data_IF_590856023073
#
_entry.id   IF_590856023073
#
_cell.length_a   1.000
_cell.length_b   1.000
_cell.length_c   1.000
_cell.angle_alpha   90.00
_cell.angle_beta   90.00
_cell.angle_gamma   90.00
#
_symmetry.space_group_name_H-M   'P 1'
#
loop_
_entity.id
_entity.type
_entity.pdbx_description
1 polymer ?
#
# COMPACT_ATOMS: atom_id res chain seq x y z
N UNK A 1 -6.03 -0.35 -18.82
CA UNK A 1 -6.00 0.02 -17.29
C UNK A 1 -4.76 -0.02 -16.93
N UNK A 2 -4.10 1.74 -16.49
CA UNK A 2 -2.74 1.07 -16.12
C UNK A 2 -3.09 1.03 -14.43
N UNK A 3 -1.76 -0.12 -14.57
CA UNK A 3 -2.01 -0.76 -12.99
C UNK A 3 -1.09 0.08 -12.43
N UNK A 4 -1.60 0.80 -11.12
CA UNK A 4 -0.25 1.70 -10.12
C UNK A 4 0.44 0.68 -9.82
N UNK A 5 1.89 0.91 -9.88
CA UNK A 5 2.92 0.08 -9.91
C UNK A 5 3.67 1.07 -8.66
N UNK A 6 4.15 0.80 -7.09
CA UNK A 6 4.21 1.87 -6.55
C UNK A 6 6.21 2.80 -6.57
N UNK A 7 7.12 1.78 -7.32
CA UNK A 7 8.20 2.02 -8.10
C UNK A 7 8.70 1.33 -9.41
N UNK A 8 9.47 2.53 -10.06
CA UNK A 8 10.02 1.40 -11.28
C UNK A 8 11.17 0.90 -11.00
N UNK A 9 11.50 -0.12 -10.79
CA UNK A 9 12.28 -0.86 -10.36
C UNK A 9 13.35 -1.21 -11.93
N UNK A 10 14.40 -1.11 -11.51
CA UNK A 10 15.70 -1.28 -12.62
C UNK A 10 15.53 -2.45 -12.65
N UNK A 11 16.38 -3.20 -13.43
CA UNK A 11 16.60 -4.67 -14.06
C UNK A 11 17.12 -5.45 -12.77
N UNK A 12 18.41 -4.95 -12.38
CA UNK A 12 19.10 -5.84 -11.17
C UNK A 12 18.28 -5.93 -10.07
N UNK A 13 17.03 -4.61 -9.32
CA UNK A 13 16.35 -4.82 -8.28
C UNK A 13 15.21 -5.95 -8.77
N UNK A 14 14.55 -6.32 -10.01
CA UNK A 14 13.64 -7.09 -10.28
C UNK A 14 14.72 -8.46 -10.36
N UNK A 15 15.81 -8.57 -10.88
CA UNK A 15 16.71 -9.79 -10.72
C UNK A 15 16.84 -10.14 -8.98
N UNK A 16 17.30 -9.35 -8.43
CA UNK A 16 17.59 -9.22 -6.96
C UNK A 16 16.21 -9.98 -6.12
N UNK A 17 14.88 -9.07 -6.56
CA UNK A 17 14.05 -9.64 -6.32
C UNK A 17 13.38 -11.26 -6.19
N UNK A 18 13.85 -11.21 -7.69
CA UNK A 18 13.27 -12.81 -7.96
C UNK A 18 14.07 -14.01 -7.68
N UNK A 19 15.30 -13.60 -7.32
CA UNK A 19 16.41 -14.76 -6.72
C UNK A 19 15.83 -14.57 -5.24
N UNK A 20 15.81 -13.61 -4.33
CA UNK A 20 15.06 -13.96 -2.90
C UNK A 20 13.56 -14.22 -2.93
N UNK A 21 12.82 -14.02 -3.38
CA UNK A 21 11.48 -14.58 -3.88
C UNK A 21 11.59 -16.26 -4.13
N UNK A 22 12.51 -16.58 -5.05
CA UNK A 22 13.08 -17.98 -5.67
C UNK A 22 13.01 -18.81 -4.70
N UNK A 23 14.34 -18.40 -3.69
CA UNK A 23 15.05 -19.16 -2.76
C UNK A 23 13.89 -19.26 -1.54
N UNK A 24 12.99 -18.11 -1.24
CA UNK A 24 12.22 -18.51 0.10
C UNK A 24 10.99 -19.42 -0.55
N UNK A 25 11.20 -19.55 -1.20
CA UNK A 25 9.66 -20.18 -2.30
C UNK A 25 9.94 -21.80 -1.91
N UNK A 26 11.22 -22.35 -2.51
CA UNK A 26 12.02 -23.40 -2.49
C UNK A 26 12.25 -23.84 -0.59
N UNK A 27 12.59 -22.87 0.40
CA UNK A 27 12.52 -23.21 1.66
C UNK A 27 11.28 -23.24 2.01
N UNK A 28 10.31 -22.55 1.79
CA UNK A 28 9.13 -22.69 2.20
C UNK A 28 8.30 -24.10 2.06
N UNK A 29 8.80 -24.97 0.33
CA UNK A 29 8.17 -25.98 0.72
C UNK A 29 8.79 -27.10 1.13
N UNK A 30 10.41 -26.97 1.39
CA UNK A 30 11.15 -28.11 2.23
C UNK A 30 11.25 -28.03 3.30
N UNK A 31 11.24 -26.85 4.31
CA UNK A 31 10.97 -26.22 5.30
C UNK A 31 9.79 -25.60 5.91
N UNK A 32 8.38 -25.39 6.03
CA UNK A 32 7.67 -24.48 6.21
C UNK A 32 7.99 -23.94 7.45
N UNK A 33 8.10 -22.26 7.17
CA UNK A 33 8.47 -21.33 8.37
C UNK A 33 7.81 -20.21 8.60
N UNK A 34 6.74 -19.79 7.90
CA UNK A 34 5.68 -18.70 8.08
C UNK A 34 5.09 -18.96 9.21
N UNK A 35 4.90 -19.68 10.33
CA UNK A 35 4.45 -20.24 11.59
C UNK A 35 5.29 -19.59 12.55
N UNK A 36 6.45 -19.29 12.34
CA UNK A 36 7.71 -18.77 12.81
C UNK A 36 7.90 -17.34 12.44
N UNK A 37 7.50 -16.63 11.47
CA UNK A 37 7.46 -15.81 10.90
C UNK A 37 6.89 -14.26 11.85
N UNK A 38 7.43 -13.41 12.49
CA UNK A 38 7.27 -12.32 13.30
C UNK A 38 7.35 -10.88 11.94
N UNK A 39 6.11 -10.89 11.74
CA UNK A 39 6.47 -9.40 10.98
C UNK A 39 5.90 -8.15 11.36
N UNK A 40 7.14 -6.98 11.97
CA UNK A 40 6.78 -5.71 12.07
C UNK A 40 6.90 -4.66 11.11
N UNK A 41 5.76 -4.12 11.14
CA UNK A 41 5.31 -2.47 10.22
C UNK A 41 5.39 -1.46 11.09
N UNK A 42 5.51 -0.41 10.22
CA UNK A 42 5.10 1.13 10.82
C UNK A 42 3.86 2.08 9.78
N UNK A 43 3.04 1.80 10.10
CA UNK A 43 1.55 3.17 8.98
C UNK A 43 1.85 4.13 9.80
N UNK A 44 1.09 5.12 9.15
CA UNK A 44 0.67 6.39 9.00
C UNK A 44 -0.64 6.64 9.25
N UNK A 45 -1.15 6.22 10.25
CA UNK A 45 -2.72 6.71 10.52
C UNK A 45 -3.38 8.36 10.48
N UNK A 46 -4.16 8.51 9.69
CA UNK A 46 -4.91 9.85 9.54
C UNK A 46 -5.95 10.09 10.83
N UNK A 47 -5.91 11.31 11.44
CA UNK A 47 -6.75 11.53 12.35
C UNK A 47 -8.04 11.49 11.54
N UNK A 48 -8.04 12.09 9.95
CA UNK A 48 -9.16 12.86 9.37
C UNK A 48 -8.92 12.38 7.68
N UNK A 49 -9.12 10.99 7.66
CA UNK A 49 -8.99 10.53 5.96
C UNK A 49 -9.87 10.40 5.24
N UNK A 50 -10.48 11.87 5.08
CA UNK A 50 -11.57 12.44 4.01
C UNK A 50 -11.01 11.57 2.57
N UNK A 51 -11.18 10.46 2.07
CA UNK A 51 -11.50 10.44 0.91
C UNK A 51 -12.42 10.59 -0.14
N UNK A 52 -12.11 11.57 -1.13
CA UNK A 52 -13.28 12.06 -1.86
C UNK A 52 -14.18 10.75 -2.76
N UNK A 53 -15.71 10.71 -2.14
CA UNK A 53 -16.60 9.96 -2.25
C UNK A 53 -16.61 10.01 -4.24
N UNK A 54 -16.91 8.57 -4.70
CA UNK A 54 -18.15 9.05 -5.76
C UNK A 54 -19.23 9.52 -4.95
N UNK A 55 -19.77 10.28 -5.94
CA UNK A 55 -21.00 11.16 -5.32
C UNK A 55 -21.58 10.86 -6.68
N UNK A 56 -23.08 10.30 -6.92
CA UNK A 56 -24.22 9.89 -7.95
C UNK A 56 -24.73 11.41 -8.09
N UNK A 57 -24.61 12.29 -9.07
CA UNK A 57 -24.96 13.23 -9.57
C UNK A 57 -25.89 13.45 -11.00
N UNK A 58 -27.20 13.83 -11.44
CA UNK A 58 -27.71 13.74 -12.51
C UNK A 58 -26.96 14.38 -13.44
N UNK A 59 -27.02 14.18 -14.77
CA UNK A 59 -26.41 14.25 -15.73
C UNK A 59 -26.37 15.66 -15.99
N UNK A 60 -26.82 16.56 -15.48
CA UNK A 60 -26.81 18.09 -15.79
C UNK A 60 -26.68 19.39 -14.00
N UNK A 61 -25.92 18.01 -13.64
CA UNK A 61 -26.23 18.77 -11.83
C UNK A 61 -25.04 18.87 -11.36
N UNK A 62 -24.02 19.72 -10.94
CA UNK A 62 -22.82 19.91 -10.19
C UNK A 62 -22.64 19.30 -9.31
N UNK A 63 -21.68 18.39 -9.57
CA UNK A 63 -21.23 17.67 -8.06
C UNK A 63 -20.43 18.26 -6.96
N UNK A 64 -20.66 17.98 -5.95
CA UNK A 64 -20.61 18.73 -4.46
C UNK A 64 -18.81 18.89 -4.67
N UNK A 65 -18.34 19.73 -3.98
CA UNK A 65 -16.92 20.41 -4.10
C UNK A 65 -16.50 19.79 -2.95
N UNK A 66 -15.31 18.98 -3.04
CA UNK A 66 -14.28 18.33 -1.68
C UNK A 66 -13.88 19.02 -1.81
N UNK A 67 -13.48 19.66 -0.09
CA UNK A 67 -12.11 20.31 0.13
C UNK A 67 -10.70 19.70 -0.07
N UNK A 68 -9.77 19.75 -1.00
CA UNK A 68 -8.25 19.16 -0.93
C UNK A 68 -8.25 19.02 0.23
N UNK A 69 -7.12 17.76 0.88
CA UNK A 69 -6.48 17.30 2.17
C UNK A 69 -5.43 18.24 2.49
N UNK A 70 -5.37 18.59 3.64
CA UNK A 70 -3.92 19.07 4.44
C UNK A 70 -3.10 18.55 3.72
N UNK A 71 -2.06 19.51 3.92
CA UNK A 71 -0.83 19.21 3.07
C UNK A 71 -0.44 18.15 4.35
N UNK A 72 -0.52 19.07 5.45
CA UNK A 72 0.74 18.57 6.65
C UNK A 72 -1.18 17.93 7.83
N UNK A 73 -1.83 17.39 7.53
CA UNK A 73 -2.59 16.39 8.25
C UNK A 73 -2.37 16.33 9.64
N UNK A 74 -3.15 16.17 11.13
CA UNK A 74 -2.85 15.70 11.89
C UNK A 74 -2.67 13.91 12.02
N UNK A 75 -1.75 13.25 12.16
CA UNK A 75 -1.26 11.33 12.19
C UNK A 75 -0.80 11.48 13.15
N UNK A 76 -0.84 9.64 13.34
CA UNK A 76 -0.02 9.18 14.62
C UNK A 76 0.53 7.94 13.53
N UNK A 77 1.79 7.57 14.51
CA UNK A 77 2.48 6.63 14.19
C UNK A 77 1.93 5.18 14.20
N UNK A 78 1.25 3.98 13.51
CA UNK A 78 1.18 3.19 14.32
C UNK A 78 2.29 2.04 14.64
N UNK A 79 2.39 1.41 15.22
CA UNK A 79 3.51 0.08 15.11
C UNK A 79 2.88 -0.89 15.56
N UNK A 80 2.99 -2.13 14.49
CA UNK A 80 2.14 -3.04 14.36
C UNK A 80 3.13 -4.39 14.57
N UNK A 81 3.57 -5.31 15.56
CA UNK A 81 3.78 -6.67 16.12
C UNK A 81 3.29 -7.52 16.19
#
# INVERSE_FOLDING_TARGET
MQKWTPHDLTDDRQSTRYEICSNLLIRQKNEPFFHRLLTVDEEWLLFDNKKSGYVWVDKFSTPPSFPKPDLHPRKVMLTVW
#
